data_IF_556969558575
#
_entry.id   IF_556969558575
#
_cell.length_a   1.000
_cell.length_b   1.000
_cell.length_c   1.000
_cell.angle_alpha   90.00
_cell.angle_beta   90.00
_cell.angle_gamma   90.00
#
_symmetry.space_group_name_H-M   'P 1'
#
loop_
_entity.id
_entity.type
_entity.pdbx_description
1 polymer ?
#
# COMPACT_ATOMS: atom_id res chain seq x y z
N UNK A 1 -2.42 36.96 -6.00
CA UNK A 1 -3.31 36.13 -6.39
C UNK A 1 -3.15 35.90 -7.89
N UNK A 2 -2.93 36.32 -8.66
CA UNK A 2 -2.30 35.78 -10.06
C UNK A 2 -1.56 35.01 -10.34
N UNK A 3 -0.36 34.85 -9.19
CA UNK A 3 0.76 34.12 -9.42
C UNK A 3 0.49 33.07 -8.52
N UNK A 4 -0.39 33.17 -7.71
CA UNK A 4 -0.99 32.06 -6.71
C UNK A 4 -1.62 30.71 -7.67
N UNK A 5 -2.18 31.18 -8.46
CA UNK A 5 -3.03 30.33 -9.55
C UNK A 5 -1.86 29.77 -11.09
N UNK A 6 -0.88 30.71 -11.16
CA UNK A 6 0.00 30.30 -11.88
C UNK A 6 0.78 28.48 -10.93
N UNK A 7 1.18 28.67 -10.17
CA UNK A 7 1.47 27.67 -9.77
C UNK A 7 0.83 26.27 -9.07
N UNK A 8 -0.50 26.18 -9.30
CA UNK A 8 -1.50 25.02 -9.06
C UNK A 8 -1.85 24.68 -10.64
N UNK A 9 -0.84 25.60 -11.76
CA UNK A 9 -1.34 25.21 -13.26
C UNK A 9 -0.22 24.56 -13.88
N UNK A 10 1.18 23.95 -13.04
CA UNK A 10 2.77 23.47 -13.41
C UNK A 10 2.43 22.05 -13.48
N UNK A 11 2.19 21.36 -14.71
CA UNK A 11 1.91 19.92 -15.55
C UNK A 11 3.72 19.82 -14.91
N UNK A 12 3.91 19.11 -14.15
CA UNK A 12 5.38 18.32 -13.84
C UNK A 12 5.01 16.99 -14.53
N UNK A 13 6.62 16.55 -15.16
CA UNK A 13 6.63 15.19 -16.13
C UNK A 13 7.28 14.27 -14.75
N UNK A 14 6.08 13.60 -14.47
CA UNK A 14 6.40 12.18 -13.54
C UNK A 14 6.92 10.60 -14.56
N UNK A 15 7.97 10.36 -13.98
CA UNK A 15 8.48 9.28 -14.58
C UNK A 15 8.31 8.43 -14.20
N UNK A 16 7.31 7.24 -13.88
CA UNK A 16 7.11 5.97 -12.65
C UNK A 16 8.27 4.60 -13.24
N UNK A 17 9.14 4.09 -12.64
CA UNK A 17 9.40 2.81 -12.81
C UNK A 17 9.11 1.98 -12.09
N UNK A 18 8.27 0.53 -12.90
CA UNK A 18 8.57 -0.42 -11.95
C UNK A 18 9.56 -1.55 -11.86
N UNK A 19 9.25 -2.60 -10.88
CA UNK A 19 10.10 -3.32 -10.38
C UNK A 19 9.28 -4.60 -10.73
N UNK A 20 10.03 -5.61 -11.28
CA UNK A 20 8.58 -7.12 -11.72
C UNK A 20 9.61 -8.37 -11.48
N UNK A 21 8.93 -9.16 -10.76
CA UNK A 21 9.48 -10.82 -10.75
C UNK A 21 8.87 -11.55 -11.72
N UNK A 22 9.64 -11.81 -12.80
CA UNK A 22 8.89 -12.83 -13.88
C UNK A 22 8.30 -14.10 -13.47
N UNK A 23 10.28 -14.56 -12.53
CA UNK A 23 10.36 -15.98 -12.58
C UNK A 23 10.85 -16.22 -11.08
N UNK A 24 10.44 -17.08 -10.81
CA UNK A 24 10.70 -17.97 -9.50
C UNK A 24 12.23 -17.74 -9.12
N UNK A 25 13.10 -18.54 -10.15
CA UNK A 25 14.17 -18.04 -10.04
C UNK A 25 15.15 -16.76 -10.11
N UNK A 26 14.32 -15.90 -10.34
CA UNK A 26 14.74 -14.10 -9.56
C UNK A 26 14.50 -14.17 -8.28
N UNK A 27 13.95 -14.56 -7.66
CA UNK A 27 13.63 -14.49 -5.97
C UNK A 27 14.44 -15.72 -5.42
N UNK A 28 15.30 -14.32 -4.49
CA UNK A 28 15.94 -15.32 -3.34
C UNK A 28 15.45 -15.28 -2.20
N UNK A 29 15.32 -16.28 -1.46
CA UNK A 29 13.86 -16.11 -0.10
C UNK A 29 15.51 -15.81 1.04
N UNK A 30 14.75 -14.93 1.99
CA UNK A 30 15.34 -14.44 3.04
C UNK A 30 14.88 -15.56 4.42
N UNK A 31 16.20 -15.42 4.85
CA UNK A 31 15.87 -16.13 6.70
C UNK A 31 14.69 -15.65 7.26
N UNK A 32 13.75 -16.02 7.51
CA UNK A 32 12.88 -15.43 8.26
C UNK A 32 13.09 -14.65 9.23
N UNK A 33 12.78 -13.57 10.23
CA UNK A 33 13.20 -12.85 11.16
C UNK A 33 11.85 -13.57 12.48
N UNK A 34 12.86 -13.50 13.49
CA UNK A 34 12.36 -14.70 14.62
C UNK A 34 11.47 -13.13 15.30
N UNK A 35 10.14 -13.60 15.26
CA UNK A 35 9.72 -12.85 16.38
C UNK A 35 8.62 -12.26 15.45
N UNK A 36 8.91 -12.13 14.13
CA UNK A 36 7.91 -11.03 12.90
C UNK A 36 6.75 -11.90 12.48
N UNK A 37 5.13 -11.61 12.83
CA UNK A 37 4.80 -12.24 12.30
C UNK A 37 3.76 -11.31 10.80
N UNK A 38 3.70 -12.06 9.97
CA UNK A 38 2.77 -11.49 8.96
C UNK A 38 1.44 -12.32 9.18
N UNK A 39 0.65 -11.42 8.97
CA UNK A 39 -1.43 -11.57 8.77
C UNK A 39 -1.95 -10.96 7.57
N UNK A 40 -2.73 -11.56 7.01
CA UNK A 40 -3.76 -11.07 6.44
C UNK A 40 -4.89 -10.94 6.65
N UNK A 41 -5.37 -9.55 6.35
CA UNK A 41 -7.53 -9.05 7.23
C UNK A 41 -7.60 -9.91 6.11
N UNK A 42 -8.94 -10.70 6.19
CA UNK A 42 -9.69 -11.74 5.82
C UNK A 42 -11.23 -11.00 5.78
N UNK A 43 -10.86 -9.68 6.52
CA UNK A 43 -12.29 -9.42 7.11
C UNK A 43 -11.84 -7.37 6.85
N UNK A 44 -12.74 -6.95 5.51
CA UNK A 44 -12.39 -5.33 5.39
C UNK A 44 -12.76 -4.39 6.97
N UNK A 45 -11.81 -3.63 7.04
CA UNK A 45 -12.03 -2.56 8.00
C UNK A 45 -11.19 -1.51 7.98
N UNK A 46 -12.05 -0.65 7.19
CA UNK A 46 -11.60 0.85 6.45
C UNK A 46 -10.89 1.35 7.18
N UNK A 47 -11.30 1.68 8.96
CA UNK A 47 -10.28 2.11 9.73
C UNK A 47 -8.91 2.02 10.00
N UNK A 48 -8.64 0.70 9.90
CA UNK A 48 -7.72 -0.02 9.99
C UNK A 48 -6.76 0.32 8.91
N UNK A 49 -7.11 0.06 7.81
CA UNK A 49 -6.51 0.17 6.47
C UNK A 49 -6.35 2.09 6.22
N UNK A 50 -6.89 2.68 6.60
CA UNK A 50 -6.74 4.04 6.84
C UNK A 50 -5.28 4.37 7.59
N UNK A 51 -5.48 3.91 8.68
CA UNK A 51 -4.59 3.95 9.73
C UNK A 51 -3.09 4.02 8.96
N UNK A 52 -3.37 2.44 8.90
CA UNK A 52 -2.10 1.58 7.77
C UNK A 52 -1.47 2.77 6.93
N UNK A 53 -1.96 3.04 6.15
CA UNK A 53 -1.57 3.85 4.93
C UNK A 53 -1.42 5.37 5.38
N UNK A 54 -1.96 5.65 6.05
CA UNK A 54 -1.22 7.12 6.48
C UNK A 54 0.16 6.97 7.66
N UNK A 55 -0.06 5.88 8.27
CA UNK A 55 1.11 5.84 9.42
C UNK A 55 2.50 5.53 8.80
N UNK A 56 2.81 4.77 7.90
CA UNK A 56 3.44 4.21 6.74
C UNK A 56 3.60 5.34 5.77
N UNK A 57 2.67 5.56 4.94
CA UNK A 57 2.60 6.29 3.62
C UNK A 57 3.21 7.67 4.19
N UNK A 58 2.58 8.25 5.22
CA UNK A 58 2.78 9.94 5.67
C UNK A 58 3.89 10.31 5.23
N UNK A 59 5.17 10.51 5.27
CA UNK A 59 6.42 10.11 5.20
C UNK A 59 7.21 10.54 3.56
N UNK A 60 6.07 9.48 2.87
CA UNK A 60 6.33 9.13 1.80
C UNK A 60 5.44 9.97 0.69
N UNK A 61 4.55 11.24 1.23
CA UNK A 61 3.51 12.04 1.08
C UNK A 61 2.30 10.93 0.10
N UNK A 62 2.35 9.72 0.60
CA UNK A 62 0.83 9.12 -0.01
C UNK A 62 -0.41 10.17 0.68
N UNK A 63 -0.61 10.79 -0.70
CA UNK A 63 -2.05 11.08 -0.54
C UNK A 63 -3.50 10.23 -1.48
N UNK A 64 -3.25 10.42 -2.33
CA UNK A 64 -3.96 9.03 -3.47
C UNK A 64 -5.40 8.82 -2.45
N UNK A 65 -5.26 8.58 -1.19
CA UNK A 65 -6.27 7.74 -0.49
C UNK A 65 -6.82 8.64 0.46
N UNK A 66 -6.52 9.56 1.00
CA UNK A 66 -6.45 10.54 2.28
C UNK A 66 -7.90 10.78 1.49
N UNK A 67 -8.42 11.51 0.94
CA UNK A 67 -10.23 11.77 0.34
C UNK A 67 -10.99 11.06 0.64
N UNK A 68 -10.83 9.45 0.72
CA UNK A 68 -11.04 8.14 0.40
C UNK A 68 -12.46 8.15 1.64
N UNK A 69 -13.77 8.33 1.34
CA UNK A 69 -14.88 8.02 2.59
C UNK A 69 -14.81 6.46 3.14
N UNK A 70 -15.46 6.52 3.91
CA UNK A 70 -15.68 4.79 4.71
C UNK A 70 -16.25 3.72 3.61
N UNK A 71 -16.88 4.17 2.31
CA UNK A 71 -17.39 3.41 1.42
C UNK A 71 -16.75 3.00 0.29
N UNK A 72 -15.95 4.26 0.09
CA UNK A 72 -14.45 3.84 -1.10
C UNK A 72 -13.61 2.98 -0.14
N UNK A 73 -13.45 2.98 0.59
CA UNK A 73 -12.66 1.87 1.38
C UNK A 73 -12.98 0.71 2.00
N UNK A 74 -14.24 0.52 2.29
CA UNK A 74 -15.39 -0.63 1.88
C UNK A 74 -15.39 -1.39 0.27
N UNK A 75 -15.51 -0.49 -0.41
CA UNK A 75 -15.61 -1.04 -1.64
C UNK A 75 -14.43 -1.91 -2.26
N UNK A 76 -13.32 -1.16 -1.97
CA UNK A 76 -11.91 -1.57 -2.32
C UNK A 76 -11.73 -2.35 -1.67
N UNK A 77 -11.52 -2.93 -0.25
CA UNK A 77 -11.43 -3.85 0.49
C UNK A 77 -12.50 -5.38 0.49
N UNK A 78 -12.97 -5.26 -0.07
CA UNK A 78 -13.82 -6.26 -0.45
C UNK A 78 -14.18 -6.68 -2.03
N UNK A 79 -13.11 -6.42 -2.68
CA UNK A 79 -12.54 -6.76 -4.11
C UNK A 79 -11.89 -7.96 -3.84
N UNK A 80 -12.38 -9.37 -4.35
CA UNK A 80 -11.48 -10.59 -4.06
C UNK A 80 -10.30 -10.31 -4.27
N UNK A 81 -9.74 -9.96 -5.24
CA UNK A 81 -8.49 -9.49 -6.13
C UNK A 81 -7.98 -8.78 -4.80
N UNK A 82 -8.17 -7.77 -3.89
CA UNK A 82 -7.57 -7.07 -3.46
C UNK A 82 -7.49 -7.94 -1.75
N UNK A 83 -6.07 -7.59 -1.72
CA UNK A 83 -5.43 -8.19 -0.22
C UNK A 83 -4.80 -7.53 1.19
N UNK A 84 -5.33 -6.96 2.03
CA UNK A 84 -4.21 -5.97 3.23
C UNK A 84 -3.53 -7.22 3.79
N UNK A 85 -1.99 -7.33 4.16
CA UNK A 85 -1.45 -7.89 4.48
C UNK A 85 -0.50 -7.13 5.61
N UNK A 86 -0.41 -7.88 6.96
CA UNK A 86 0.46 -6.61 8.45
C UNK A 86 1.20 -7.48 9.01
N UNK A 87 2.64 -6.80 8.64
CA UNK A 87 3.52 -7.58 9.70
C UNK A 87 3.21 -7.27 11.07
N UNK A 88 3.58 -7.74 11.89
CA UNK A 88 3.55 -7.64 13.59
C UNK A 88 4.61 -7.83 14.53
N UNK A 89 5.43 -7.20 15.05
CA UNK A 89 6.78 -7.23 15.78
C UNK A 89 6.02 -6.92 17.44
N UNK A 90 6.33 -8.17 18.56
CA UNK A 90 5.94 -8.14 19.90
C UNK A 90 4.15 -7.61 19.98
N UNK A 91 3.32 -7.81 18.72
CA UNK A 91 2.11 -7.71 19.05
C UNK A 91 1.72 -6.02 18.24
N UNK A 92 2.58 -5.21 18.15
CA UNK A 92 2.45 -4.47 17.21
C UNK A 92 2.45 -4.38 16.02
N UNK A 93 1.74 -3.32 14.72
CA UNK A 93 2.18 -3.57 13.46
C UNK A 93 3.55 -2.93 13.42
N UNK A 94 4.23 -3.39 12.35
CA UNK A 94 5.23 -2.94 12.16
C UNK A 94 5.59 -2.69 10.77
N UNK A 95 4.38 -2.74 9.95
CA UNK A 95 4.35 -2.54 8.54
C UNK A 95 3.12 -3.00 8.01
N UNK A 96 3.23 -3.01 6.55
CA UNK A 96 2.00 -3.26 5.73
C UNK A 96 2.41 -3.35 4.10
N UNK A 97 1.48 -4.16 3.50
CA UNK A 97 1.45 -4.19 1.92
C UNK A 97 0.06 -4.46 1.51
N UNK A 98 -0.59 -4.06 0.42
CA UNK A 98 -1.30 -4.57 -0.24
C UNK A 98 -1.14 -5.40 -1.68
N UNK A 99 -1.73 -6.43 -2.09
CA UNK A 99 -1.82 -7.07 -2.98
C UNK A 99 -2.61 -6.37 -4.02
N UNK A 100 -2.76 -6.59 -5.19
CA UNK A 100 -4.19 -6.38 -6.16
C UNK A 100 -3.83 -7.52 -7.15
N UNK A 101 -4.76 -9.01 -7.37
CA UNK A 101 -4.18 -9.74 -8.34
C UNK A 101 -5.36 -8.84 -9.46
N UNK A 102 -3.94 -8.66 -10.71
CA UNK A 102 -4.30 -8.54 -12.43
C UNK A 102 -3.96 -9.72 -12.87
N UNK A 103 -5.28 -10.55 -13.26
CA UNK A 103 -5.07 -11.10 -14.09
C UNK A 103 -4.21 -11.81 -15.06
N UNK A 104 -3.32 -12.06 -14.42
CA UNK A 104 -1.94 -12.65 -14.92
C UNK A 104 -1.01 -12.67 -14.27
N UNK A 105 -0.89 -11.67 -13.74
CA UNK A 105 0.26 -10.63 -12.73
C UNK A 105 -0.44 -10.48 -11.35
N UNK A 106 0.28 -9.74 -9.92
CA UNK A 106 0.11 -9.69 -8.88
C UNK A 106 0.65 -8.75 -8.46
N UNK A 107 -0.04 -7.25 -8.67
CA UNK A 107 0.68 -6.37 -7.85
C UNK A 107 0.76 -5.73 -6.29
N UNK A 108 2.03 -5.48 -6.37
CA UNK A 108 1.95 -4.58 -5.24
C UNK A 108 1.61 -3.05 -4.79
N UNK A 109 0.06 -2.88 -4.78
CA UNK A 109 -0.04 -1.62 -4.43
C UNK A 109 0.52 -0.55 -3.83
N UNK A 110 0.87 -0.87 -2.32
CA UNK A 110 1.26 -0.15 -1.30
C UNK A 110 1.99 -0.99 -0.16
N UNK A 111 3.45 -0.42 0.04
CA UNK A 111 3.96 -1.37 0.90
C UNK A 111 5.52 -0.40 1.48
N UNK A 112 5.29 -0.99 3.02
CA UNK A 112 6.31 -0.01 3.72
C UNK A 112 5.78 -0.76 5.02
N UNK A 113 7.30 0.35 5.54
CA UNK A 113 7.93 0.03 7.25
C UNK A 113 6.89 1.46 7.93
N UNK A 114 6.41 0.71 9.36
CA UNK A 114 5.86 1.89 10.37
C UNK A 114 7.03 2.78 11.00
#
# INVERSE_FOLDING_TARGET
MAEYLSLMSMKKNVEITYLEIKKADEWSPVTPVAGLVLRQLHVAFPEFNRFLYTAVGGDWFWVDRLSWTYDDWLECLNRPEHQTWVAYWEGVPAGYFELDDQSGDVEITYFGLL
#
